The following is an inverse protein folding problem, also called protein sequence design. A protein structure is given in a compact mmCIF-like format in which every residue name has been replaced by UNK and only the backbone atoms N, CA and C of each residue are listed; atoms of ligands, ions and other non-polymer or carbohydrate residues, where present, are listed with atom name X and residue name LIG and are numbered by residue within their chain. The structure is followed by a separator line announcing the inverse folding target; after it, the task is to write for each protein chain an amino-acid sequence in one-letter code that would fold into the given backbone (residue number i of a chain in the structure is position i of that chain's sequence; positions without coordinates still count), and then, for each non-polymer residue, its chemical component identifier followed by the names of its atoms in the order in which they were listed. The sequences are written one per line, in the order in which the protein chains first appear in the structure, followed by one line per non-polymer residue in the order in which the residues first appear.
data_IF_512971627942
#
_entry.id   IF_512971627942
#
_cell.length_a   1.000
_cell.length_b   1.000
_cell.length_c   1.000
_cell.angle_alpha   90.00
_cell.angle_beta   90.00
_cell.angle_gamma   90.00
#
_symmetry.space_group_name_H-M   'P 1'
#
loop_
_entity.id
_entity.type
_entity.pdbx_description
1 polymer ?
#
# COMPACT_ATOMS: atom_id res chain seq x y z
N UNK A 1 -20.78 -2.52 -13.43
CA UNK A 1 -18.86 -2.49 -14.15
C UNK A 1 -18.25 -2.27 -13.29
N UNK A 2 -18.29 -1.79 -11.82
CA UNK A 2 -16.92 -1.75 -10.99
C UNK A 2 -16.44 -3.05 -10.92
N UNK A 3 -17.31 -4.15 -10.10
CA UNK A 3 -17.11 -5.63 -9.86
C UNK A 3 -16.09 -6.04 -10.63
N UNK A 4 -16.03 -5.96 -11.89
CA UNK A 4 -14.96 -7.17 -12.73
C UNK A 4 -13.51 -6.66 -12.54
N UNK A 5 -13.51 -5.05 -12.32
CA UNK A 5 -12.00 -4.61 -12.07
C UNK A 5 -11.40 -4.83 -10.67
N UNK A 6 -12.15 -5.27 -9.71
CA UNK A 6 -11.77 -6.02 -8.80
C UNK A 6 -10.84 -7.51 -8.54
N UNK A 7 -12.12 -7.70 -9.27
CA UNK A 7 -11.13 -8.86 -9.46
C UNK A 7 -9.58 -9.54 -10.48
N UNK A 8 -10.02 -8.56 -11.72
CA UNK A 8 -8.70 -8.25 -12.10
C UNK A 8 -7.69 -7.92 -11.89
N UNK A 9 -7.93 -6.76 -11.11
CA UNK A 9 -6.23 -6.34 -9.72
C UNK A 9 -5.88 -7.44 -8.52
N UNK A 10 -6.85 -8.38 -8.31
CA UNK A 10 -6.42 -9.58 -7.34
C UNK A 10 -6.09 -10.55 -8.34
N UNK A 11 -6.51 -10.82 -9.17
CA UNK A 11 -5.95 -11.86 -10.34
C UNK A 11 -4.47 -11.14 -10.68
N UNK A 12 -4.34 -10.27 -10.94
CA UNK A 12 -3.05 -9.05 -11.28
C UNK A 12 -1.69 -9.39 -10.07
N UNK A 13 -2.39 -8.81 -8.98
CA UNK A 13 -1.66 -8.84 -7.41
C UNK A 13 -1.09 -10.93 -7.42
N UNK A 14 -2.31 -11.57 -7.52
CA UNK A 14 -1.34 -12.96 -7.55
C UNK A 14 -0.42 -13.35 -8.01
N UNK A 15 -0.79 -12.74 -9.96
CA UNK A 15 -0.13 -13.44 -11.11
C UNK A 15 1.52 -12.86 -10.26
N UNK A 16 1.66 -11.21 -9.95
CA UNK A 16 2.80 -10.80 -9.79
C UNK A 16 3.87 -11.66 -8.64
N UNK A 17 2.42 -11.76 -7.59
CA UNK A 17 3.72 -12.25 -6.14
C UNK A 17 4.43 -14.09 -6.87
N UNK A 18 3.26 -14.44 -7.85
CA UNK A 18 4.09 -15.63 -8.10
C UNK A 18 5.12 -15.91 -8.88
N UNK A 19 5.18 -14.43 -10.09
CA UNK A 19 6.35 -14.22 -11.02
C UNK A 19 7.20 -13.51 -10.83
N UNK A 20 7.26 -12.65 -10.23
CA UNK A 20 8.46 -11.64 -9.82
C UNK A 20 8.81 -11.81 -8.36
N UNK A 21 7.73 -12.25 -7.37
CA UNK A 21 8.51 -12.37 -6.00
C UNK A 21 9.10 -13.25 -5.43
N UNK A 22 8.30 -13.88 -5.44
CA UNK A 22 8.12 -15.85 -5.28
C UNK A 22 10.14 -16.29 -5.70
N UNK A 23 10.09 -16.68 -6.87
CA UNK A 23 11.48 -16.84 -7.42
C UNK A 23 12.81 -16.00 -6.78
N UNK A 24 12.49 -15.06 -6.71
CA UNK A 24 13.27 -14.06 -6.19
C UNK A 24 13.84 -13.79 -4.53
N UNK A 25 12.68 -14.66 -4.03
CA UNK A 25 12.78 -14.44 -2.55
C UNK A 25 12.46 -16.23 -1.81
N UNK A 26 12.80 -17.10 -2.77
CA UNK A 26 13.32 -18.45 -2.45
C UNK A 26 14.28 -18.87 -1.80
N UNK A 27 15.42 -18.27 -2.02
CA UNK A 27 17.31 -18.76 -1.31
C UNK A 27 16.78 -18.77 -0.10
N UNK A 28 16.12 -18.02 1.23
CA UNK A 28 15.97 -17.85 2.05
C UNK A 28 14.64 -18.07 2.56
N UNK A 29 14.04 -19.21 3.56
CA UNK A 29 12.92 -19.55 3.94
C UNK A 29 12.58 -18.54 4.79
N UNK A 30 12.75 -18.33 5.96
CA UNK A 30 12.51 -17.53 7.01
C UNK A 30 12.60 -15.94 6.67
N UNK A 31 13.06 -15.21 5.80
CA UNK A 31 12.95 -14.10 4.96
C UNK A 31 11.51 -14.02 3.93
N UNK A 32 11.62 -15.81 3.20
CA UNK A 32 10.36 -15.45 2.16
C UNK A 32 9.48 -15.45 3.04
N UNK A 33 9.23 -16.14 4.54
CA UNK A 33 7.65 -15.90 4.86
C UNK A 33 7.21 -14.64 5.80
N UNK A 34 8.34 -13.49 5.65
CA UNK A 34 8.13 -12.35 6.31
C UNK A 34 7.64 -11.47 5.37
N UNK A 35 8.47 -11.55 4.01
CA UNK A 35 8.50 -10.92 2.98
C UNK A 35 7.06 -10.78 2.33
N UNK A 36 6.36 -12.44 2.11
CA UNK A 36 5.40 -12.94 1.79
C UNK A 36 3.74 -12.56 2.71
N UNK A 37 4.08 -12.19 3.87
CA UNK A 37 3.37 -11.22 4.85
C UNK A 37 3.01 -10.03 4.85
N UNK A 38 4.18 -9.42 4.66
CA UNK A 38 4.32 -7.83 3.64
C UNK A 38 3.48 -7.80 2.66
N UNK A 39 3.90 -9.12 1.66
CA UNK A 39 3.14 -8.54 0.39
C UNK A 39 2.14 -8.72 0.62
N UNK A 40 0.90 -10.15 1.34
CA UNK A 40 -0.36 -9.85 1.97
C UNK A 40 -0.60 -8.52 2.40
N UNK A 41 -0.25 -7.98 2.95
CA UNK A 41 -0.43 -6.53 4.17
C UNK A 41 -0.43 -5.86 3.14
N UNK A 42 0.73 -5.92 2.15
CA UNK A 42 0.56 -4.34 1.20
C UNK A 42 -0.57 -4.54 -0.04
N UNK A 43 -1.03 -5.78 -0.34
CA UNK A 43 -2.33 -5.77 -1.16
C UNK A 43 -3.08 -5.48 -0.12
N UNK A 44 -3.77 -5.71 0.69
CA UNK A 44 -4.98 -4.86 1.66
C UNK A 44 -4.87 -3.80 1.94
N UNK A 45 -4.03 -3.09 1.84
CA UNK A 45 -3.95 -1.83 2.01
C UNK A 45 -3.85 -1.29 1.07
N UNK A 46 -3.41 -1.74 -0.59
CA UNK A 46 -3.87 -1.15 -1.59
C UNK A 46 -5.30 -1.60 -1.70
N UNK A 47 -6.00 -2.20 -1.77
CA UNK A 47 -7.51 -2.88 -1.51
C UNK A 47 -7.81 -1.82 -1.12
N UNK A 48 -7.64 -1.21 0.11
CA UNK A 48 -8.65 -0.22 1.33
C UNK A 48 -8.54 1.43 0.36
N UNK A 49 -7.24 1.45 0.16
CA UNK A 49 -6.73 2.91 -0.16
C UNK A 49 -7.37 3.59 -1.28
N UNK A 50 -6.95 2.30 -2.52
CA UNK A 50 -6.92 2.88 -4.01
C UNK A 50 -8.15 2.15 -4.45
N UNK A 51 -8.98 3.33 -4.67
CA UNK A 51 -10.48 3.09 -5.89
C UNK A 51 -10.43 2.59 -6.78
N UNK A 52 -10.01 1.50 -7.07
CA UNK A 52 -8.93 0.60 -7.94
C UNK A 52 -7.54 0.44 -8.22
N UNK A 53 -6.86 -0.54 -8.30
CA UNK A 53 -5.41 -0.10 -8.48
C UNK A 53 -4.84 -0.12 -10.00
N UNK A 54 -5.35 -0.22 -10.94
CA UNK A 54 -5.34 -0.94 -12.12
C UNK A 54 -5.70 0.46 -13.01
N UNK A 55 -6.67 0.91 -12.55
CA UNK A 55 -7.94 2.23 -13.23
C UNK A 55 -7.03 3.38 -13.43
N UNK A 56 -6.16 3.74 -12.75
CA UNK A 56 -5.54 5.17 -12.91
C UNK A 56 -4.01 5.08 -13.53
N UNK A 57 -3.89 4.02 -13.94
CA UNK A 57 -2.64 3.85 -15.13
C UNK A 57 -2.74 4.53 -15.62
N UNK A 58 -1.71 5.80 -16.21
CA UNK A 58 -1.67 6.95 -16.94
C UNK A 58 -1.66 6.29 -18.54
N UNK A 59 -1.64 5.29 -18.95
CA UNK A 59 -1.71 4.57 -20.03
C UNK A 59 -2.89 3.98 -20.65
N UNK A 60 -3.53 3.75 -19.64
CA UNK A 60 -4.54 2.77 -19.75
C UNK A 60 -6.43 3.31 -19.30
N UNK A 61 -6.37 4.20 -18.76
CA UNK A 61 -7.74 4.85 -18.87
C UNK A 61 -7.99 6.52 -18.40
N UNK A 62 -8.18 7.59 -19.50
CA UNK A 62 -8.19 8.95 -19.46
C UNK A 62 -9.32 9.46 -18.74
N UNK A 63 -10.21 8.61 -17.82
CA UNK A 63 -11.30 9.33 -17.29
C UNK A 63 -11.10 9.56 -16.13
N UNK A 64 -10.02 9.74 -15.59
CA UNK A 64 -9.34 10.53 -13.78
C UNK A 64 -10.48 11.65 -13.75
N UNK A 65 -10.82 12.18 -14.48
CA UNK A 65 -11.37 13.73 -14.47
C UNK A 65 -12.89 13.38 -14.12
N UNK A 66 -13.40 12.09 -13.63
CA UNK A 66 -14.47 11.96 -13.09
C UNK A 66 -14.52 11.52 -11.50
N UNK A 67 -13.13 11.00 -10.97
CA UNK A 67 -13.46 10.23 -9.61
C UNK A 67 -12.47 12.02 -9.14
N UNK A 68 -13.51 11.87 -7.99
CA UNK A 68 -13.17 13.36 -7.11
C UNK A 68 -12.31 13.08 -5.89
N UNK A 69 -10.91 12.96 -6.12
CA UNK A 69 -10.34 12.19 -5.47
C UNK A 69 -9.70 13.32 -4.30
N UNK A 70 -10.15 13.51 -3.30
CA UNK A 70 -9.83 14.52 -2.18
C UNK A 70 -8.20 13.88 -1.69
N UNK A 71 -7.51 15.21 -2.45
CA UNK A 71 -6.09 15.00 -1.53
C UNK A 71 -5.72 15.63 -0.20
N UNK A 72 -6.29 16.12 -0.24
CA UNK A 72 -6.26 17.03 1.04
C UNK A 72 -6.20 16.49 2.33
N UNK A 73 -5.10 16.92 3.40
CA UNK A 73 -5.26 15.74 3.96
C UNK A 73 -6.05 16.20 5.07
N UNK A 74 -6.88 15.32 6.47
CA UNK A 74 -7.53 15.66 6.99
C UNK A 74 -9.03 16.54 7.23
N UNK A 75 -9.28 16.65 5.41
CA UNK A 75 -10.11 17.85 5.18
C UNK A 75 -12.02 17.21 5.47
N UNK A 76 -11.98 15.85 5.91
CA UNK A 76 -13.20 15.36 6.28
C UNK A 76 -13.22 15.78 7.80
N UNK A 77 -12.42 15.77 8.61
CA UNK A 77 -12.38 15.76 9.56
C UNK A 77 -12.85 17.48 9.90
N UNK A 78 -11.95 18.47 8.96
CA UNK A 78 -12.21 19.56 9.27
C UNK A 78 -13.50 19.93 8.87
N UNK A 79 -14.02 19.53 8.00
CA UNK A 79 -15.86 19.45 7.54
C UNK A 79 -16.72 19.01 8.72
N UNK A 80 -16.22 18.27 9.27
CA UNK A 80 -17.23 17.44 10.28
C UNK A 80 -18.40 16.44 9.49
N UNK A 81 -17.51 15.95 8.16
CA UNK A 81 -18.25 14.95 7.58
C UNK A 81 -18.72 13.84 8.89
N UNK A 82 -19.43 13.34 8.40
CA UNK A 82 -20.22 11.63 9.35
C UNK A 82 -19.29 10.65 8.55
N UNK A 83 -18.03 9.95 9.38
CA UNK A 83 -17.22 9.02 8.87
C UNK A 83 -16.28 9.54 9.17
N UNK A 84 -15.36 10.36 9.29
CA UNK A 84 -13.99 10.62 8.86
C UNK A 84 -13.15 9.95 10.40
N UNK A 85 -13.74 9.60 11.48
CA UNK A 85 -13.22 9.12 11.99
C UNK A 85 -12.14 7.75 12.17
N UNK A 86 -13.75 6.83 11.36
CA UNK A 86 -13.45 5.51 10.90
C UNK A 86 -12.35 5.87 9.95
N UNK A 87 -12.07 6.77 8.88
CA UNK A 87 -11.26 6.64 7.55
C UNK A 87 -10.06 7.00 8.17
N UNK A 88 -9.98 8.09 9.52
CA UNK A 88 -8.74 8.16 9.52
C UNK A 88 -7.96 6.65 10.54
N UNK A 89 -9.08 6.25 11.68
CA UNK A 89 -8.60 5.11 12.44
C UNK A 89 -8.11 3.89 11.17
N UNK A 90 -8.75 3.78 10.02
CA UNK A 90 -8.31 2.84 9.24
C UNK A 90 -6.98 3.60 8.49
N UNK A 91 -6.59 4.61 8.29
CA UNK A 91 -5.31 5.01 7.89
C UNK A 91 -4.21 4.70 8.55
N UNK A 92 -4.38 5.28 10.00
CA UNK A 92 -3.77 5.12 11.16
C UNK A 92 -3.34 3.06 11.13
N UNK A 93 -4.03 2.63 11.00
CA UNK A 93 -4.11 1.24 11.06
C UNK A 93 -3.26 0.61 10.21
N UNK A 94 -3.22 0.74 8.40
CA UNK A 94 -2.73 0.63 7.58
C UNK A 94 -1.34 1.18 7.77
N UNK A 95 -0.66 2.19 8.36
CA UNK A 95 -0.15 3.09 8.33
C UNK A 95 1.32 2.65 9.02
N UNK A 96 0.92 2.17 10.54
CA UNK A 96 1.26 0.97 11.77
C UNK A 96 2.39 0.02 11.12
N UNK A 97 1.64 -1.02 10.82
CA UNK A 97 2.49 -1.97 10.09
C UNK A 97 3.49 -2.06 9.69
N UNK A 98 3.68 -0.63 8.27
CA UNK A 98 4.45 -0.43 7.79
C UNK A 98 5.76 0.07 8.19
N UNK A 99 5.37 0.29 9.15
CA UNK A 99 6.83 1.16 10.19
C UNK A 99 6.86 -0.05 10.97
N UNK A 100 6.95 -1.11 11.19
CA UNK A 100 7.52 -2.20 11.90
C UNK A 100 8.03 -3.12 11.01
N UNK A 101 7.31 -3.68 10.30
CA UNK A 101 7.54 -4.62 8.91
C UNK A 101 8.71 -4.24 8.73
N UNK A 102 9.13 -3.12 7.78
CA UNK A 102 10.26 -2.47 7.05
C UNK A 102 11.65 -3.12 7.87
N UNK A 103 12.03 -2.17 8.85
CA UNK A 103 13.16 -2.35 10.03
C UNK A 103 13.46 -3.66 10.30
N UNK A 104 12.46 -4.50 10.29
CA UNK A 104 12.33 -6.19 10.61
C UNK A 104 12.79 -6.99 9.62
N UNK A 105 12.41 -6.63 8.30
CA UNK A 105 12.97 -7.24 6.76
C UNK A 105 13.97 -6.88 6.36
N UNK A 106 14.52 -5.47 6.93
CA UNK A 106 15.97 -5.17 6.11
C UNK A 106 16.94 -5.46 7.69
N UNK A 107 16.33 -5.45 8.61
CA UNK A 107 17.67 -5.32 9.58
C UNK A 107 18.34 -4.20 9.93
N UNK A 108 17.61 -3.06 9.16
CA UNK A 108 18.28 -1.34 9.44
C UNK A 108 17.83 -0.90 10.64
N UNK A 109 18.56 -0.68 11.43
CA UNK A 109 18.64 -0.01 12.54
C UNK A 109 17.83 1.35 12.24
N UNK A 110 16.81 1.57 12.69
CA UNK A 110 15.46 2.79 12.51
C UNK A 110 16.43 3.99 12.36
N UNK A 111 17.26 4.00 13.67
CA UNK A 111 18.30 5.10 13.73
C UNK A 111 19.13 5.29 12.58
N UNK A 112 19.13 4.55 12.16
CA UNK A 112 20.49 4.43 11.05
C UNK A 112 19.67 4.91 9.89
N UNK A 113 18.77 5.50 9.59
CA UNK A 113 17.86 5.90 8.25
C UNK A 113 17.36 7.58 8.91
N UNK A 114 17.65 7.81 10.05
CA UNK A 114 17.43 9.16 10.38
C UNK A 114 18.81 9.75 10.18
N UNK A 115 20.09 9.32 10.55
CA UNK A 115 21.54 9.56 10.42
C UNK A 115 21.69 9.96 8.61
N UNK A 116 20.92 9.02 7.78
CA UNK A 116 21.36 9.55 6.07
C UNK A 116 20.17 10.40 5.54
N UNK A 117 19.08 10.28 6.64
CA UNK A 117 18.05 11.90 6.32
C UNK A 117 18.33 13.29 6.80
N UNK A 118 19.32 13.47 7.71
CA UNK A 118 20.43 14.39 8.03
C UNK A 118 21.34 15.06 7.38
N UNK A 119 21.99 13.92 6.62
CA UNK A 119 23.08 14.30 5.82
C UNK A 119 23.02 14.51 4.82
N UNK A 120 21.51 14.67 4.19
CA UNK A 120 21.25 15.12 2.63
C UNK A 120 20.42 16.65 2.68
N UNK A 121 19.84 17.23 3.88
CA UNK A 121 19.39 18.41 4.59
C UNK A 121 20.58 19.32 4.66
#
# INVERSE_FOLDING_TARGET
MYKYYYLFDIVCLILIYFTCFLPRWKKDKKSLFLKSILYIYISFVLYFTLIPFIIPIPYINFNISSVNLNLVPFNDILHGYGGSIRELVLNIVMMLPFGIMIPFIYKKNFFQLSNTLWALV
#
